data_IF_081198301594
#
_entry.id   IF_081198301594
#
_cell.length_a   1.000
_cell.length_b   1.000
_cell.length_c   1.000
_cell.angle_alpha   90.00
_cell.angle_beta   90.00
_cell.angle_gamma   90.00
#
_symmetry.space_group_name_H-M   'P 1'
#
loop_
_entity.id
_entity.type
_entity.pdbx_description
1 polymer ?
#
# COMPACT_ATOMS: atom_id res chain seq x y z
N UNK A 1 2.75 -6.95 -54.35
CA UNK A 1 3.29 -5.90 -52.64
C UNK A 1 2.42 -4.90 -52.28
N UNK A 2 1.47 -4.98 -51.24
CA UNK A 2 0.06 -3.86 -51.40
C UNK A 2 0.76 -3.17 -50.96
N UNK A 3 0.21 -1.88 -50.75
CA UNK A 3 1.04 -0.64 -50.48
C UNK A 3 -0.04 -0.46 -49.25
N UNK A 4 0.30 -0.37 -48.01
CA UNK A 4 -0.52 -0.37 -46.42
C UNK A 4 -0.38 1.54 -46.71
N UNK A 5 -2.31 1.79 -46.51
CA UNK A 5 -2.39 2.97 -46.40
C UNK A 5 -2.05 3.88 -45.63
N UNK A 6 -1.54 4.77 -45.55
CA UNK A 6 -0.86 5.78 -44.24
C UNK A 6 -2.36 5.87 -43.76
N UNK A 7 -3.08 6.21 -43.87
CA UNK A 7 -4.49 6.23 -42.47
C UNK A 7 -4.70 5.27 -41.92
N UNK A 8 -3.86 4.53 -41.59
CA UNK A 8 -3.82 2.89 -40.73
C UNK A 8 -2.66 3.03 -40.08
N UNK A 9 -1.36 3.47 -40.27
CA UNK A 9 -0.39 4.35 -39.40
C UNK A 9 -0.62 4.90 -38.54
N UNK A 10 -1.52 5.99 -38.41
CA UNK A 10 -1.81 6.96 -37.86
C UNK A 10 -2.57 6.43 -36.68
N UNK A 11 -3.75 5.72 -37.00
CA UNK A 11 -4.29 5.50 -35.94
C UNK A 11 -3.96 4.41 -34.85
N UNK A 12 -2.58 3.63 -35.67
CA UNK A 12 -2.23 2.50 -34.02
C UNK A 12 -1.19 3.38 -33.57
N UNK A 13 -0.27 4.24 -34.43
CA UNK A 13 0.14 5.27 -33.42
C UNK A 13 -0.51 6.04 -31.90
N UNK A 14 -1.59 6.43 -32.37
CA UNK A 14 -2.36 6.96 -31.05
C UNK A 14 -2.97 6.11 -30.11
N UNK A 15 -2.96 4.64 -30.35
CA UNK A 15 -3.06 3.86 -29.05
C UNK A 15 -2.92 3.33 -28.58
N UNK A 16 -0.98 3.11 -28.92
CA UNK A 16 0.33 2.82 -28.30
C UNK A 16 0.42 4.20 -27.26
N UNK A 17 0.37 5.66 -27.64
CA UNK A 17 0.75 6.36 -26.75
C UNK A 17 -0.28 6.53 -25.17
N UNK A 18 -0.95 6.00 -25.49
CA UNK A 18 -1.87 5.97 -24.01
C UNK A 18 -1.39 5.10 -22.98
N UNK A 19 -0.04 3.97 -23.26
CA UNK A 19 0.20 3.00 -22.61
C UNK A 19 1.51 3.06 -22.33
N UNK A 20 2.34 4.35 -22.33
CA UNK A 20 3.82 4.46 -21.75
C UNK A 20 3.24 5.56 -20.75
N UNK A 21 2.49 5.83 -19.73
CA UNK A 21 2.20 6.48 -19.01
C UNK A 21 2.22 5.84 -17.66
N UNK A 22 2.48 4.43 -17.73
CA UNK A 22 2.80 3.63 -16.61
C UNK A 22 4.43 3.88 -15.77
N UNK A 23 4.17 5.20 -15.20
CA UNK A 23 5.62 5.80 -14.56
C UNK A 23 6.66 4.51 -14.27
N UNK A 24 7.83 4.38 -14.74
CA UNK A 24 8.60 3.36 -14.61
C UNK A 24 9.17 4.01 -13.01
N UNK A 25 8.67 3.57 -11.73
CA UNK A 25 8.77 3.45 -10.71
C UNK A 25 8.37 2.19 -10.24
N UNK A 26 9.06 1.51 -9.85
CA UNK A 26 7.70 0.18 -9.21
C UNK A 26 7.80 0.41 -7.72
N UNK A 27 6.48 1.60 -7.82
CA UNK A 27 6.26 1.77 -6.00
C UNK A 27 5.59 0.70 -5.42
N UNK A 28 6.35 -0.05 -5.08
CA UNK A 28 5.67 -1.79 -4.78
C UNK A 28 4.98 -1.15 -3.57
N UNK A 29 4.12 -1.58 -2.94
CA UNK A 29 3.31 -1.26 -1.49
C UNK A 29 4.11 -1.16 -0.78
N UNK A 30 5.21 -2.05 -0.18
CA UNK A 30 6.43 -2.02 0.32
C UNK A 30 6.73 -0.91 0.33
N UNK A 31 7.84 -0.27 -0.34
CA UNK A 31 8.26 0.61 -0.32
C UNK A 31 7.67 2.07 -0.30
N UNK A 32 6.39 2.40 -0.58
CA UNK A 32 5.85 3.38 -0.20
C UNK A 32 5.24 3.36 1.41
N UNK A 33 5.35 1.96 2.22
CA UNK A 33 4.82 1.84 3.14
C UNK A 33 6.10 2.04 4.19
N UNK A 34 7.25 2.16 3.90
CA UNK A 34 8.52 2.22 4.87
C UNK A 34 8.14 3.72 5.20
N UNK A 35 8.65 4.29 6.58
CA UNK A 35 8.18 5.23 6.88
C UNK A 35 7.52 5.28 8.31
N UNK A 36 6.95 6.67 8.84
CA UNK A 36 6.45 7.04 9.84
C UNK A 36 5.24 7.12 10.03
N UNK A 37 4.07 7.23 10.27
CA UNK A 37 2.52 7.51 10.08
C UNK A 37 1.97 7.66 11.85
N UNK A 38 1.24 9.33 11.16
CA UNK A 38 0.99 9.44 12.16
C UNK A 38 -0.95 9.79 12.12
N UNK A 39 -1.77 9.03 12.91
CA UNK A 39 -2.91 9.60 12.99
C UNK A 39 -3.49 10.78 13.93
N UNK A 40 -4.66 11.26 13.51
CA UNK A 40 -4.40 12.56 14.10
C UNK A 40 -5.12 12.49 15.45
N UNK A 41 -4.58 11.16 16.45
CA UNK A 41 -4.98 11.16 17.66
C UNK A 41 -3.64 11.10 18.20
N UNK A 42 -2.52 11.66 17.41
CA UNK A 42 -1.19 11.09 17.59
C UNK A 42 -0.90 9.63 17.85
N UNK A 43 -1.37 8.90 17.41
CA UNK A 43 -1.05 6.92 17.11
C UNK A 43 0.26 7.08 16.21
N UNK A 44 1.14 6.27 16.37
CA UNK A 44 2.25 6.04 15.07
C UNK A 44 2.22 4.82 14.63
N UNK A 45 2.52 4.73 13.79
CA UNK A 45 2.92 3.58 12.95
C UNK A 45 4.03 3.65 12.33
N UNK A 46 4.54 2.97 12.74
CA UNK A 46 6.00 3.22 12.06
C UNK A 46 6.05 1.58 10.97
N UNK A 47 7.21 1.64 9.79
CA UNK A 47 7.79 0.23 8.58
C UNK A 47 8.82 0.71 8.52
N UNK A 48 9.71 -0.31 8.92
CA UNK A 48 10.97 -0.07 8.45
C UNK A 48 12.09 -1.09 7.42
N UNK A 49 12.88 -0.48 6.84
CA UNK A 49 13.93 -1.36 5.71
C UNK A 49 13.82 -2.71 6.19
N UNK A 50 13.99 -2.94 7.37
CA UNK A 50 14.56 -4.48 8.07
C UNK A 50 13.42 -5.21 8.04
N UNK A 51 12.25 -4.99 7.67
CA UNK A 51 10.79 -5.40 8.02
C UNK A 51 10.56 -5.84 9.66
N UNK A 52 11.14 -4.85 10.25
CA UNK A 52 10.41 -4.33 11.46
C UNK A 52 9.29 -3.26 11.42
N UNK A 53 8.15 -3.56 12.22
CA UNK A 53 7.45 -2.42 12.29
C UNK A 53 6.62 -1.82 14.08
N UNK A 54 6.25 -1.23 14.04
CA UNK A 54 5.60 0.05 15.19
C UNK A 54 4.27 -0.46 15.02
N UNK A 55 3.11 -0.98 15.62
CA UNK A 55 1.69 -1.00 15.45
C UNK A 55 1.09 0.31 16.15
N UNK A 56 0.32 1.13 16.20
CA UNK A 56 0.06 1.55 17.35
C UNK A 56 -1.28 1.12 18.40
N UNK A 57 -1.47 1.49 19.59
CA UNK A 57 -2.17 1.18 20.66
C UNK A 57 -3.75 1.14 20.40
N UNK A 58 -4.66 0.49 20.19
CA UNK A 58 -5.75 0.27 19.89
C UNK A 58 -6.95 -0.22 21.19
N UNK A 59 -7.93 0.63 20.66
CA UNK A 59 -9.17 -0.25 22.53
C UNK A 59 -9.62 -1.35 21.74
N UNK A 60 -9.77 -1.22 20.60
CA UNK A 60 -10.41 -3.03 20.41
C UNK A 60 -9.59 -4.34 19.57
N UNK A 61 -9.13 -4.02 21.06
CA UNK A 61 -8.10 -5.43 21.70
C UNK A 61 -7.59 -6.31 20.38
N UNK A 62 -7.37 -5.60 19.25
CA UNK A 62 -6.48 -6.28 17.95
C UNK A 62 -5.23 -6.42 18.25
N UNK A 63 -4.96 -8.21 17.97
CA UNK A 63 -3.78 -8.50 18.25
C UNK A 63 -2.51 -7.88 17.26
N UNK A 64 -2.58 -7.21 16.66
CA UNK A 64 -1.74 -6.57 15.80
C UNK A 64 -0.73 -5.21 16.42
N UNK A 65 -1.66 -4.83 17.65
CA UNK A 65 -0.68 -3.97 18.36
C UNK A 65 0.30 -4.90 19.14
N UNK A 66 0.44 -6.05 18.65
CA UNK A 66 1.41 -6.68 19.39
C UNK A 66 2.73 -6.65 18.10
N UNK A 67 2.08 -6.36 17.07
CA UNK A 67 3.31 -6.59 15.76
C UNK A 67 4.46 -6.06 15.71
N UNK A 68 5.82 -6.68 16.28
CA UNK A 68 6.76 -6.29 15.79
C UNK A 68 7.57 -6.47 14.28
N UNK A 69 6.91 -7.03 13.81
CA UNK A 69 7.46 -7.41 12.27
C UNK A 69 6.53 -7.05 11.15
N UNK A 70 7.11 -7.41 9.72
CA UNK A 70 5.78 -7.08 8.71
C UNK A 70 6.51 -7.77 7.43
N UNK A 71 5.98 -8.38 6.68
CA UNK A 71 6.48 -8.96 5.35
C UNK A 71 4.98 -8.43 3.87
N UNK A 72 5.26 -7.39 3.12
CA UNK A 72 4.34 -7.17 1.81
C UNK A 72 4.46 -8.64 0.87
N UNK A 73 3.81 -9.33 1.03
CA UNK A 73 3.48 -10.40 0.00
C UNK A 73 3.54 -10.06 -1.79
N UNK A 74 3.69 -11.12 -2.70
CA UNK A 74 4.12 -10.61 -4.03
C UNK A 74 2.97 -10.26 -4.65
N UNK A 75 1.85 -10.03 -4.22
CA UNK A 75 0.08 -10.06 -4.04
C UNK A 75 0.06 -8.55 -3.73
N UNK A 76 0.55 -8.29 -2.56
CA UNK A 76 0.65 -6.84 -2.42
C UNK A 76 -0.16 -7.20 -0.60
N UNK A 77 -0.21 -8.52 -0.07
CA UNK A 77 -0.87 -8.10 0.93
C UNK A 77 -0.04 -8.22 1.98
N UNK A 78 -0.05 -7.25 2.98
CA UNK A 78 0.56 -6.91 4.60
C UNK A 78 0.56 -7.67 5.16
N UNK A 79 1.47 -8.46 5.82
CA UNK A 79 0.72 -9.35 6.68
C UNK A 79 2.30 -9.02 8.05
N UNK A 80 1.37 -8.75 9.18
CA UNK A 80 1.92 -8.50 10.68
C UNK A 80 2.41 -9.60 11.49
N UNK A 81 3.36 -9.49 11.85
CA UNK A 81 4.06 -10.41 12.77
C UNK A 81 4.35 -10.35 14.47
N UNK A 82 4.42 -11.39 15.20
CA UNK A 82 5.62 -11.17 16.20
C UNK A 82 5.85 -12.32 16.59
N UNK A 83 7.39 -12.15 17.38
CA UNK A 83 7.86 -13.55 17.43
C UNK A 83 7.08 -13.98 18.63
N UNK A 84 6.77 -13.59 19.95
CA UNK A 84 6.32 -13.59 21.18
C UNK A 84 5.05 -13.26 21.16
N UNK A 85 4.60 -12.56 20.74
CA UNK A 85 2.68 -12.48 21.12
C UNK A 85 1.94 -12.87 19.78
N UNK A 86 0.60 -12.55 20.10
CA UNK A 86 -0.74 -13.34 19.03
C UNK A 86 -0.63 -12.46 17.58
N UNK A 87 -0.10 -11.73 17.24
CA UNK A 87 -0.52 -10.71 16.12
C UNK A 87 0.23 -11.97 14.88
N UNK A 88 -0.88 -12.23 13.85
CA UNK A 88 -1.19 -12.58 12.88
C UNK A 88 -2.02 -11.91 11.59
N UNK A 89 -2.53 -10.93 11.67
CA UNK A 89 -3.43 -10.00 11.05
C UNK A 89 -2.79 -9.63 9.73
N UNK A 90 -3.26 -9.70 8.72
CA UNK A 90 -3.04 -9.34 7.41
C UNK A 90 -3.93 -8.50 6.42
N UNK A 91 -3.51 -7.34 6.05
CA UNK A 91 -4.71 -6.34 5.30
C UNK A 91 -3.86 -7.27 3.47
N UNK A 92 -5.20 -7.02 2.82
CA UNK A 92 -5.12 -7.07 1.52
C UNK A 92 -4.95 -5.54 1.00
N UNK A 93 -4.19 -5.31 -0.02
CA UNK A 93 -4.03 -3.62 -0.23
C UNK A 93 -4.64 -3.58 -1.44
N UNK A 94 -5.67 -2.43 -1.47
CA UNK A 94 -6.40 -1.57 -2.37
C UNK A 94 -6.28 -0.68 -2.56
N UNK A 95 -6.84 0.19 -3.97
CA UNK A 95 -6.10 1.11 -4.63
C UNK A 95 -7.34 2.49 -3.98
N UNK A 96 -8.01 2.62 -3.53
CA UNK A 96 -8.93 3.11 -3.11
C UNK A 96 -9.14 3.59 -1.73
N UNK A 97 -8.97 5.06 -0.76
CA UNK A 97 -9.37 5.19 0.68
C UNK A 97 -10.76 4.81 0.72
N UNK A 98 -11.27 5.12 0.21
CA UNK A 98 -12.90 4.79 0.40
C UNK A 98 -13.14 3.33 1.11
N UNK A 99 -12.19 2.45 0.14
CA UNK A 99 -12.54 1.18 -0.10
C UNK A 99 -11.65 0.50 1.20
N UNK A 100 -10.57 1.32 1.59
CA UNK A 100 -9.82 1.21 2.96
C UNK A 100 -10.16 1.27 4.36
N UNK A 101 -10.95 2.55 3.88
CA UNK A 101 -12.01 3.30 5.19
C UNK A 101 -13.14 2.27 5.49
N UNK A 102 -13.68 1.12 4.81
CA UNK A 102 -14.97 0.88 4.97
C UNK A 102 -14.67 -0.79 5.18
N UNK A 103 -13.69 -1.31 4.92
CA UNK A 103 -13.16 -2.59 4.96
C UNK A 103 -11.80 -2.92 5.85
N UNK A 104 -11.52 -2.84 6.95
CA UNK A 104 -10.52 -3.19 7.98
C UNK A 104 -9.38 -4.16 8.13
N UNK A 105 -10.17 -4.93 6.85
CA UNK A 105 -9.23 -6.44 6.34
C UNK A 105 -8.57 -5.71 5.61
N UNK A 106 -8.38 -4.44 4.40
CA UNK A 106 -8.03 -3.88 3.85
C UNK A 106 -6.67 -2.85 4.28
N UNK A 107 -5.65 -2.39 3.06
CA UNK A 107 -4.94 -1.20 3.81
C UNK A 107 -4.25 -0.51 1.96
N UNK A 108 -4.46 0.94 2.22
CA UNK A 108 -4.25 1.62 1.01
C UNK A 108 -2.51 2.49 1.21
N UNK A 109 -1.95 2.59 0.42
CA UNK A 109 -0.83 3.58 0.71
C UNK A 109 -0.22 4.29 -0.51
N UNK A 110 -0.55 5.38 0.27
CA UNK A 110 -0.07 6.87 -1.31
C UNK A 110 1.99 7.61 -0.73
N UNK A 111 2.19 8.25 -1.43
CA UNK A 111 3.13 9.39 -0.79
C UNK A 111 2.67 10.07 0.79
N UNK A 112 2.03 10.35 1.00
CA UNK A 112 1.43 11.03 2.32
C UNK A 112 0.30 10.67 3.26
N UNK A 113 -0.37 9.38 2.79
CA UNK A 113 -1.25 8.85 3.14
C UNK A 113 -1.33 7.27 3.56
N UNK A 114 -1.75 6.52 4.80
CA UNK A 114 -1.76 5.35 5.04
C UNK A 114 -3.33 5.11 5.22
N UNK A 115 -3.80 4.26 5.17
CA UNK A 115 -5.18 3.63 5.28
C UNK A 115 -5.21 2.09 6.27
N UNK A 116 -5.36 1.84 7.22
CA UNK A 116 -5.19 0.60 7.81
C UNK A 116 -5.98 0.64 9.10
N UNK A 117 -6.74 -0.52 9.21
CA UNK A 117 -7.70 -1.24 9.86
C UNK A 117 -8.98 -0.38 10.33
N UNK A 118 -9.46 0.84 8.83
CA UNK A 118 -10.07 1.90 8.70
C UNK A 118 -9.47 2.96 9.60
N UNK A 119 -8.40 3.36 9.92
CA UNK A 119 -8.23 4.11 10.24
C UNK A 119 -6.87 5.14 9.49
N UNK A 120 -6.74 6.53 9.15
CA UNK A 120 -6.45 7.30 8.00
C UNK A 120 -4.71 7.92 9.24
N UNK A 121 -3.35 8.00 8.33
CA UNK A 121 -2.47 8.37 9.17
C UNK A 121 -1.76 9.12 8.16
N UNK A 122 -1.48 10.06 8.71
CA UNK A 122 -0.20 11.09 7.46
C UNK A 122 1.08 10.87 7.78
N UNK A 123 2.49 10.97 6.44
CA UNK A 123 3.54 10.45 6.80
C UNK A 123 3.89 11.47 7.63
N UNK A 124 5.30 11.67 8.17
CA UNK A 124 6.06 12.32 9.00
C UNK A 124 7.25 12.41 8.52
N UNK A 125 8.14 13.55 8.39
CA UNK A 125 9.45 13.96 7.88
C UNK A 125 11.01 13.39 9.20
#
# INVERSE_FOLDING_TARGET
MKKLSFKHIVMVCSILTVFLLTACGSDKPSDLLIGTWVSDDDEIVEFQDDGSCTAPFTYNASWWESAERYTVKNDGTLVLSSREGHADDSFDSVESEEEALDDSSTYYVSEDTLIIDGEEYVRTE
#
